data_IF_971624554949
#
_entry.id   IF_971624554949
#
_cell.length_a   1.000
_cell.length_b   1.000
_cell.length_c   1.000
_cell.angle_alpha   90.00
_cell.angle_beta   90.00
_cell.angle_gamma   90.00
#
_symmetry.space_group_name_H-M   'P 1'
#
loop_
_entity.id
_entity.type
_entity.pdbx_description
1 polymer ?
#
# COMPACT_ATOMS: atom_id res chain seq x y z
N UNK A 1 -1.90 -7.37 15.56
CA UNK A 1 -0.73 -8.38 15.15
C UNK A 1 -0.93 -8.70 13.39
N UNK A 2 0.54 -8.90 12.64
CA UNK A 2 0.38 -8.48 11.44
C UNK A 2 -0.38 -10.70 11.39
N UNK A 3 -0.34 -10.50 10.01
CA UNK A 3 -1.16 -12.26 9.64
C UNK A 3 -0.62 -12.56 8.45
N UNK A 4 0.50 -11.86 8.31
CA UNK A 4 0.86 -11.99 6.55
C UNK A 4 1.81 -12.73 7.19
N UNK A 5 1.67 -14.48 6.30
CA UNK A 5 2.89 -15.48 6.40
C UNK A 5 4.34 -14.97 5.88
N UNK A 6 5.15 -14.98 6.69
CA UNK A 6 6.35 -14.34 6.36
C UNK A 6 7.18 -14.72 5.33
N UNK A 7 7.34 -16.25 5.54
CA UNK A 7 7.84 -17.34 4.21
C UNK A 7 6.90 -16.85 2.82
N UNK A 8 5.65 -16.43 2.57
CA UNK A 8 5.14 -16.22 1.57
C UNK A 8 5.27 -14.70 0.82
N UNK A 9 6.02 -14.28 1.64
CA UNK A 9 6.12 -12.73 0.96
C UNK A 9 6.61 -13.02 -0.35
N UNK A 10 7.59 -13.72 -0.70
CA UNK A 10 8.41 -13.88 -1.97
C UNK A 10 7.21 -13.83 -3.12
N UNK A 11 6.58 -15.16 -2.54
CA UNK A 11 5.16 -15.64 -3.70
C UNK A 11 4.12 -14.22 -3.13
N UNK A 12 3.81 -13.78 -2.40
CA UNK A 12 2.98 -12.67 -2.45
C UNK A 12 3.49 -11.64 -3.07
N UNK A 13 4.86 -11.00 -3.48
CA UNK A 13 5.28 -9.98 -4.55
C UNK A 13 4.89 -10.77 -5.64
N UNK A 14 5.37 -11.85 -6.05
CA UNK A 14 5.28 -12.11 -7.66
C UNK A 14 3.24 -12.29 -7.94
N UNK A 15 2.23 -12.63 -7.26
CA UNK A 15 1.06 -12.46 -7.74
C UNK A 15 0.64 -11.58 -7.53
N UNK A 16 1.12 -10.06 -6.91
CA UNK A 16 1.17 -8.95 -6.74
C UNK A 16 1.29 -8.26 -8.10
N UNK A 17 2.63 -8.85 -8.53
CA UNK A 17 2.87 -8.38 -9.94
C UNK A 17 2.25 -8.82 -11.22
N UNK A 18 1.74 -10.36 -10.99
CA UNK A 18 1.20 -10.64 -12.02
C UNK A 18 -0.40 -10.04 -12.34
N UNK A 19 -0.79 -9.70 -10.99
CA UNK A 19 -2.45 -8.79 -10.99
C UNK A 19 -2.10 -7.09 -11.22
N UNK A 20 -0.85 -6.64 -10.67
CA UNK A 20 -0.78 -5.02 -11.59
C UNK A 20 -0.51 -5.10 -12.90
N UNK A 21 0.13 -6.12 -13.39
CA UNK A 21 0.40 -6.25 -14.63
C UNK A 21 -0.80 -6.68 -15.54
N UNK A 22 -1.94 -7.27 -15.28
CA UNK A 22 -2.98 -7.74 -15.88
C UNK A 22 -3.63 -6.59 -15.53
N UNK A 23 -3.78 -5.52 -14.47
CA UNK A 23 -4.69 -4.46 -14.34
C UNK A 23 -4.20 -3.52 -15.85
N UNK A 24 -2.85 -3.32 -15.72
CA UNK A 24 -2.13 -2.57 -16.56
C UNK A 24 -3.02 -2.41 -18.10
N UNK A 25 -3.04 -4.17 -18.73
CA UNK A 25 -3.29 -4.32 -19.77
C UNK A 25 -4.95 -4.43 -20.07
N UNK A 26 -5.66 -4.67 -18.74
CA UNK A 26 -6.92 -4.57 -19.16
C UNK A 26 -8.01 -3.48 -18.43
N UNK A 27 -7.59 -2.40 -17.90
CA UNK A 27 -7.87 -1.50 -17.23
C UNK A 27 -7.50 -0.09 -17.56
N UNK A 28 -6.08 -0.12 -18.24
CA UNK A 28 -5.38 1.07 -18.43
C UNK A 28 -5.07 1.62 -17.26
N UNK A 29 -4.83 0.73 -16.46
CA UNK A 29 -4.04 1.44 -14.95
C UNK A 29 -2.42 1.67 -15.12
N UNK A 30 -2.35 3.19 -15.92
CA UNK A 30 -0.31 3.06 -16.32
C UNK A 30 0.41 3.49 -14.89
N UNK A 31 -0.47 4.05 -13.86
CA UNK A 31 0.19 4.80 -12.48
C UNK A 31 -0.44 3.99 -11.33
N UNK A 32 0.94 3.25 -10.06
CA UNK A 32 0.20 2.62 -9.31
C UNK A 32 1.13 3.44 -8.32
N UNK A 33 0.61 3.50 -7.20
CA UNK A 33 0.48 4.03 -5.36
C UNK A 33 1.31 2.95 -4.52
N UNK A 34 1.46 2.78 -3.97
CA UNK A 34 2.15 1.84 -2.95
C UNK A 34 2.06 2.26 -1.68
N UNK A 35 0.67 1.94 -0.95
CA UNK A 35 0.57 1.97 0.39
C UNK A 35 1.01 1.26 1.52
N UNK A 36 2.38 1.00 2.08
CA UNK A 36 2.89 -0.19 2.61
C UNK A 36 3.61 0.72 3.60
N UNK A 37 3.48 -0.17 5.45
CA UNK A 37 4.03 0.29 6.60
C UNK A 37 5.62 -0.44 6.30
N UNK A 38 6.17 -0.42 5.10
CA UNK A 38 7.41 -0.90 5.27
C UNK A 38 8.13 -0.08 4.99
N UNK A 39 9.47 0.16 5.44
CA UNK A 39 10.08 1.73 5.52
C UNK A 39 10.88 2.08 3.97
N UNK A 40 10.22 2.75 3.20
CA UNK A 40 10.10 2.58 1.98
C UNK A 40 11.16 4.16 1.73
N UNK A 41 11.43 4.90 3.01
CA UNK A 41 12.28 6.33 3.15
C UNK A 41 13.44 5.96 2.97
N UNK A 42 14.24 4.87 3.18
CA UNK A 42 15.50 4.40 4.15
C UNK A 42 15.47 4.76 5.29
N UNK A 43 15.97 3.89 6.63
CA UNK A 43 16.16 3.92 7.63
C UNK A 43 15.57 3.51 8.84
N UNK A 44 15.28 3.49 9.98
CA UNK A 44 14.25 2.70 10.85
C UNK A 44 13.07 2.82 10.20
N UNK A 45 12.35 1.42 10.69
CA UNK A 45 10.94 1.11 10.49
C UNK A 45 9.93 2.53 10.71
N UNK A 46 9.00 2.67 9.17
CA UNK A 46 8.12 3.58 9.60
C UNK A 46 6.81 3.57 10.49
N UNK A 47 7.16 2.21 11.03
CA UNK A 47 6.05 1.90 12.15
C UNK A 47 6.92 1.25 13.53
N UNK A 48 5.73 1.31 14.48
CA UNK A 48 6.49 0.56 15.81
C UNK A 48 5.89 -1.10 15.46
N UNK A 49 5.35 -1.23 14.86
CA UNK A 49 4.69 -2.92 15.22
C UNK A 49 5.90 -3.53 14.05
N UNK A 50 6.39 -3.04 13.23
CA UNK A 50 7.27 -3.42 12.30
C UNK A 50 8.63 -3.92 13.15
N UNK A 51 8.88 -4.64 13.60
CA UNK A 51 9.94 -4.86 14.82
C UNK A 51 11.04 -5.44 13.95
N UNK A 52 11.42 -5.87 13.14
CA UNK A 52 12.08 -7.02 12.60
C UNK A 52 11.85 -6.89 10.62
N UNK A 53 12.57 -6.02 10.01
CA UNK A 53 12.65 -5.84 8.67
C UNK A 53 13.54 -7.27 8.24
N UNK A 54 12.92 -8.27 8.26
CA UNK A 54 13.57 -9.60 7.82
C UNK A 54 14.09 -9.63 6.56
N UNK A 55 14.71 -10.94 5.85
CA UNK A 55 15.06 -10.94 4.40
C UNK A 55 13.84 -11.34 3.57
N UNK A 56 12.55 -12.25 3.89
CA UNK A 56 11.85 -11.80 3.37
C UNK A 56 11.19 -10.58 2.87
N UNK A 57 10.93 -9.81 3.40
CA UNK A 57 10.39 -8.51 3.31
C UNK A 57 11.77 -8.03 2.15
N UNK A 58 12.77 -7.66 2.32
CA UNK A 58 13.57 -7.37 1.39
C UNK A 58 13.51 -7.80 -0.08
N UNK A 59 13.32 -8.74 -0.21
CA UNK A 59 13.32 -9.90 -1.24
C UNK A 59 11.80 -9.03 -1.99
N UNK A 60 11.02 -9.28 -1.09
CA UNK A 60 9.73 -9.18 -1.74
C UNK A 60 10.18 -7.33 -2.36
N UNK A 61 10.18 -6.94 -1.40
CA UNK A 61 10.25 -4.96 -1.62
C UNK A 61 11.20 -4.96 -3.04
N UNK A 62 12.18 -5.50 -3.15
CA UNK A 62 13.21 -5.57 -4.26
C UNK A 62 12.42 -6.44 -5.83
N UNK A 63 11.74 -7.37 -5.21
CA UNK A 63 10.90 -8.13 -6.06
C UNK A 63 10.04 -7.08 -6.84
N UNK A 64 9.34 -6.35 -5.86
CA UNK A 64 8.02 -5.14 -6.37
C UNK A 64 9.19 -3.85 -7.35
N UNK A 65 9.72 -3.64 -6.55
CA UNK A 65 11.20 -2.44 -7.06
C UNK A 65 11.28 -2.69 -8.20
N UNK A 66 11.90 -4.14 -8.82
CA UNK A 66 12.73 -4.68 -9.88
C UNK A 66 11.85 -4.52 -11.18
N UNK A 67 10.54 -4.74 -10.72
CA UNK A 67 9.56 -4.84 -12.10
C UNK A 67 8.25 -3.84 -12.20
N UNK A 68 8.11 -2.96 -11.26
CA UNK A 68 7.27 -2.59 -11.15
C UNK A 68 7.59 -0.57 -10.33
N UNK A 69 7.09 0.31 -11.20
CA UNK A 69 7.48 1.92 -10.78
C UNK A 69 6.16 2.09 -10.01
N UNK A 70 6.53 2.43 -8.81
CA UNK A 70 5.66 3.05 -7.98
C UNK A 70 5.87 3.96 -6.96
N UNK A 71 4.78 4.97 -7.49
CA UNK A 71 4.33 5.82 -6.43
C UNK A 71 4.34 5.75 -5.34
N UNK A 72 4.81 6.44 -4.03
CA UNK A 72 4.40 6.29 -2.43
C UNK A 72 4.97 7.92 -2.23
N UNK A 73 4.44 8.31 -1.21
CA UNK A 73 4.59 9.11 -0.70
C UNK A 73 6.04 10.03 -0.47
N UNK A 74 7.16 9.03 0.06
CA UNK A 74 8.25 9.30 -0.54
C UNK A 74 8.27 9.89 -1.95
N UNK A 75 8.39 9.18 -2.62
CA UNK A 75 8.47 9.68 -4.31
C UNK A 75 7.57 10.52 -5.01
N UNK A 76 6.98 10.71 -4.10
CA UNK A 76 5.80 12.27 -5.03
C UNK A 76 6.92 13.62 -4.00
N UNK A 77 7.46 13.34 -2.95
CA UNK A 77 8.25 14.14 -2.35
C UNK A 77 7.19 14.83 -1.54
N UNK A 78 6.39 14.34 -1.02
CA UNK A 78 5.45 14.97 0.05
C UNK A 78 5.78 14.97 1.40
N UNK A 79 5.56 15.83 1.83
CA UNK A 79 6.18 16.05 3.57
C UNK A 79 7.38 16.28 2.90
N UNK A 80 8.22 16.81 1.82
CA UNK A 80 9.65 16.72 1.72
C UNK A 80 10.83 17.41 3.14
N UNK A 81 10.09 18.67 3.00
CA UNK A 81 10.47 19.85 3.63
C UNK A 81 10.05 19.34 5.26
N UNK A 82 9.40 18.78 5.88
CA UNK A 82 8.88 18.26 7.17
C UNK A 82 9.72 16.92 7.87
N UNK A 83 9.31 15.92 6.92
CA UNK A 83 9.63 14.70 7.17
C UNK A 83 11.53 14.24 7.38
N UNK A 84 12.59 15.39 7.29
CA UNK A 84 14.25 15.36 7.53
C UNK A 84 14.08 16.58 8.54
N UNK A 85 13.30 16.82 8.55
CA UNK A 85 12.97 17.81 10.05
C UNK A 85 12.74 16.81 11.04
N UNK A 86 13.47 16.88 12.27
CA UNK A 86 13.50 15.92 13.54
C UNK A 86 11.98 17.08 14.83
N UNK A 87 12.09 17.95 14.48
CA UNK A 87 10.94 18.69 15.05
C UNK A 87 9.69 17.78 14.91
N UNK A 88 9.29 17.70 13.73
CA UNK A 88 8.33 16.46 13.22
C UNK A 88 8.36 15.07 13.29
N UNK A 89 9.49 14.59 13.83
CA UNK A 89 9.43 12.99 13.76
C UNK A 89 8.46 12.39 14.02
N UNK A 90 7.24 13.07 15.25
CA UNK A 90 6.22 12.59 16.03
C UNK A 90 5.00 12.35 15.07
N UNK A 91 5.29 13.34 14.04
CA UNK A 91 4.14 13.18 13.39
C UNK A 91 3.97 12.06 12.22
N UNK A 92 5.36 11.64 12.25
CA UNK A 92 5.26 10.62 11.08
C UNK A 92 5.79 9.62 11.76
N UNK A 93 5.56 9.10 13.09
CA UNK A 93 4.99 7.58 14.05
C UNK A 93 3.93 7.17 13.37
N UNK A 94 4.24 5.52 13.84
CA UNK A 94 2.78 5.04 14.31
C UNK A 94 1.71 5.31 13.10
N UNK A 95 1.89 5.40 11.58
CA UNK A 95 0.80 5.81 10.52
C UNK A 95 0.38 7.18 10.55
N UNK A 96 1.10 8.10 10.74
CA UNK A 96 0.62 9.68 10.87
C UNK A 96 0.40 10.10 9.70
N UNK A 97 0.81 11.31 9.52
CA UNK A 97 0.52 11.94 8.50
C UNK A 97 0.85 11.13 6.87
N UNK A 98 1.76 10.70 6.84
CA UNK A 98 2.40 9.86 5.76
C UNK A 98 0.77 8.88 5.70
N UNK A 99 0.06 8.22 6.36
CA UNK A 99 -0.70 7.59 6.79
C UNK A 99 -2.25 7.95 6.66
N UNK A 100 -2.21 9.00 6.86
CA UNK A 100 -3.65 9.86 5.72
C UNK A 100 -3.16 10.15 4.79
N UNK A 101 -1.94 10.38 4.14
CA UNK A 101 -2.00 11.28 2.67
C UNK A 101 -2.22 9.31 1.87
N UNK A 102 -1.72 8.72 2.15
CA UNK A 102 -1.55 7.24 1.66
C UNK A 102 -3.16 6.69 1.81
N UNK A 103 -4.40 6.84 3.07
CA UNK A 103 -5.36 6.75 3.13
C UNK A 103 -6.67 7.45 1.93
N UNK A 104 -6.10 8.92 1.92
CA UNK A 104 -6.71 9.54 1.28
C UNK A 104 -6.50 9.15 -0.68
N UNK A 105 -5.24 8.59 -0.94
CA UNK A 105 -4.79 8.13 -1.91
C UNK A 105 -5.53 6.89 -2.60
N UNK A 106 -5.62 6.53 -1.76
CA UNK A 106 -6.67 5.00 -1.79
C UNK A 106 -7.82 4.98 -2.09
N UNK A 107 -8.42 6.00 -1.10
CA UNK A 107 -9.76 6.37 -1.13
C UNK A 107 -10.36 6.84 -2.94
N UNK A 108 -8.95 7.65 -3.53
CA UNK A 108 -9.10 8.25 -4.23
C UNK A 108 -8.73 7.78 -5.45
N UNK A 109 -8.38 6.71 -5.51
CA UNK A 109 -7.92 5.72 -6.32
C UNK A 109 -8.75 5.21 -7.54
N UNK A 110 -8.59 5.15 -8.81
CA UNK A 110 -9.52 4.25 -9.50
C UNK A 110 -9.78 3.34 -9.33
N UNK A 111 -8.85 2.41 -8.84
CA UNK A 111 -8.95 0.65 -8.57
C UNK A 111 -8.30 1.07 -7.16
N UNK A 112 -8.63 0.17 -6.55
CA UNK A 112 -7.94 -0.15 -5.09
C UNK A 112 -7.81 -1.81 -5.01
N UNK A 113 -6.60 -2.01 -4.67
CA UNK A 113 -6.17 -3.22 -4.49
C UNK A 113 -5.69 -3.16 -3.40
N UNK A 114 -5.86 -4.77 -2.59
CA UNK A 114 -5.32 -5.11 -1.22
C UNK A 114 -5.06 -6.77 -1.55
N UNK A 115 -4.04 -6.98 -0.05
CA UNK A 115 -3.56 -8.32 0.28
C UNK A 115 -4.73 -9.30 0.47
N UNK A 116 -4.06 -10.50 0.17
CA UNK A 116 -5.26 -11.95 -0.13
C UNK A 116 -4.96 -12.27 1.28
N UNK A 117 -5.28 -13.59 1.89
CA UNK A 117 -5.38 -14.43 3.02
C UNK A 117 -3.61 -14.84 2.73
N UNK A 118 -2.76 -14.10 4.06
CA UNK A 118 -1.73 -14.73 4.47
C UNK A 118 -0.66 -13.95 3.61
N UNK A 119 -1.42 -13.37 3.04
CA UNK A 119 0.22 -11.90 2.28
C UNK A 119 -0.24 -10.62 2.96
N UNK A 120 -1.63 -10.46 3.98
CA UNK A 120 -2.17 -9.06 4.26
C UNK A 120 -2.69 -9.35 5.76
N UNK A 121 -3.07 -8.36 6.60
CA UNK A 121 -3.83 -8.58 7.64
C UNK A 121 -5.24 -8.35 7.41
N UNK A 122 -5.95 -8.99 6.77
CA UNK A 122 -7.38 -9.23 5.55
C UNK A 122 -8.44 -8.39 6.60
N UNK A 123 -8.42 -8.11 8.33
CA UNK A 123 -9.11 -7.66 9.25
C UNK A 123 -8.33 -6.49 9.66
N UNK A 124 -8.26 -5.83 9.03
CA UNK A 124 -7.33 -4.10 9.09
C UNK A 124 -8.32 -3.15 8.69
N UNK A 125 -8.58 -2.87 9.98
CA UNK A 125 -9.24 -1.32 10.25
C UNK A 125 -9.17 -0.32 9.05
N UNK A 126 -7.78 -0.41 8.71
CA UNK A 126 -7.49 0.64 7.65
C UNK A 126 -7.85 0.02 6.05
N UNK A 127 -7.87 -0.85 5.61
CA UNK A 127 -8.40 -1.44 4.84
C UNK A 127 -10.18 -1.05 4.67
N UNK A 128 -10.58 -1.87 6.01
CA UNK A 128 -12.23 -1.54 6.28
C UNK A 128 -12.26 0.06 5.77
N UNK A 129 -12.02 1.28 6.69
CA UNK A 129 -12.29 1.96 6.34
C UNK A 129 -12.26 2.67 4.92
N UNK A 130 -10.95 2.23 3.99
CA UNK A 130 -11.23 2.17 2.82
C UNK A 130 -12.33 2.05 2.11
N UNK A 131 -12.33 0.47 2.28
CA UNK A 131 -13.33 0.10 1.33
C UNK A 131 -15.03 0.83 1.52
N UNK A 132 -14.93 1.45 3.00
CA UNK A 132 -16.36 1.78 3.06
C UNK A 132 -17.04 3.28 2.65
N UNK A 133 -15.28 3.94 2.38
CA UNK A 133 -15.20 5.35 1.95
C UNK A 133 -15.74 5.19 0.44
N UNK A 134 -14.89 4.47 0.01
CA UNK A 134 -15.10 4.13 -1.67
C UNK A 134 -16.25 3.75 -2.23
N UNK A 135 -16.90 2.82 -1.32
CA UNK A 135 -18.34 2.47 -1.66
C UNK A 135 -19.62 3.67 -1.12
N UNK A 136 -19.38 4.09 -0.71
CA UNK A 136 -20.07 5.50 -0.53
C UNK A 136 -19.96 6.29 -1.37
N UNK A 137 -18.54 6.98 -1.85
CA UNK A 137 -18.44 7.57 -3.00
C UNK A 137 -19.34 6.99 -4.82
N UNK A 138 -19.23 5.68 -5.17
CA UNK A 138 -19.79 5.06 -5.89
C UNK A 138 -21.33 4.73 -5.87
N UNK A 139 -21.68 4.72 -4.21
CA UNK A 139 -23.25 4.67 -4.04
C UNK A 139 -23.58 6.53 -4.43
N UNK A 140 -23.45 7.12 -4.00
CA UNK A 140 -23.53 8.84 -4.28
C UNK A 140 -23.13 8.90 -6.10
N UNK A 141 -22.77 8.20 -6.89
CA UNK A 141 -22.28 8.19 -8.13
C UNK A 141 -20.94 8.77 -8.93
N UNK A 142 -19.75 8.39 -8.16
CA UNK A 142 -18.93 9.35 -8.38
C UNK A 142 -18.41 7.80 -9.48
N UNK A 143 -18.23 8.11 -10.73
CA UNK A 143 -17.82 7.39 -11.95
C UNK A 143 -16.33 7.02 -11.79
N UNK A 144 -15.22 7.46 -11.61
CA UNK A 144 -14.45 7.21 -11.46
C UNK A 144 -13.74 6.29 -10.65
N UNK A 145 -14.22 6.16 -9.64
CA UNK A 145 -14.22 4.71 -8.87
C UNK A 145 -14.73 3.59 -9.71
N UNK A 146 -13.17 2.22 -9.63
CA UNK A 146 -13.86 0.92 -10.32
C UNK A 146 -14.37 -0.50 -9.15
N UNK A 147 -13.78 0.25 -8.32
CA UNK A 147 -13.78 -1.25 -7.51
C UNK A 147 -14.10 -0.44 -5.69
N UNK A 148 -14.78 -1.09 -5.22
CA UNK A 148 -14.39 -1.02 -3.67
C UNK A 148 -13.37 -1.45 -3.14
N UNK A 149 -13.16 -2.49 -3.47
CA UNK A 149 -11.90 -3.35 -3.20
C UNK A 149 -11.46 -4.69 -3.99
N UNK A 150 -10.37 -4.66 -4.59
CA UNK A 150 -10.14 -6.60 -4.91
C UNK A 150 -8.84 -6.65 -4.37
N UNK A 151 -8.96 -8.35 -4.46
CA UNK A 151 -7.81 -8.59 -3.36
C UNK A 151 -7.33 -9.66 -4.45
N UNK A 152 -6.01 -9.29 -4.71
CA UNK A 152 -4.83 -9.97 -5.40
C UNK A 152 -4.50 -11.47 -5.33
N UNK A 153 -3.87 -12.07 -6.13
CA UNK A 153 -4.03 -13.61 -6.02
C UNK A 153 -5.14 -14.35 -6.61
N UNK A 154 -5.46 -15.53 -7.25
CA UNK A 154 -6.37 -16.07 -7.95
C UNK A 154 -7.15 -16.07 -6.36
N UNK A 155 -8.73 -15.74 -7.14
CA UNK A 155 -10.11 -16.52 -5.75
C UNK A 155 -10.28 -18.41 -7.11
#
# INVERSE_FOLDING_TARGET
MEQGILEKMPKCAENLIETINYLKMTEEINNVYLATDYPISGGKSASDTFYSVRKEHRIAIQMLNSTLNFNTWVSLNAFKEFRNDKKYDSEFSSSGIHGILDKLVCIQSDYFLSGPKDCCRIRSTYTRLISEERKDLIDNGDKRIRNVITRWGKS
#
